data_IF_873095081922
#
_entry.id   IF_873095081922
#
_cell.length_a   1.000
_cell.length_b   1.000
_cell.length_c   1.000
_cell.angle_alpha   90.00
_cell.angle_beta   90.00
_cell.angle_gamma   90.00
#
_symmetry.space_group_name_H-M   'P 1'
#
loop_
_entity.id
_entity.type
_entity.pdbx_description
1 polymer ?
#
# COMPACT_ATOMS: atom_id res chain seq x y z
N UNK A 1 6.30 -33.77 9.23
CA UNK A 1 6.29 -32.64 10.17
C UNK A 1 6.80 -31.28 8.75
N UNK A 2 5.15 -30.81 8.08
CA UNK A 2 5.63 -29.64 7.63
C UNK A 2 5.41 -28.25 8.60
N UNK A 3 6.77 -27.83 7.91
CA UNK A 3 7.16 -26.20 8.70
C UNK A 3 6.16 -25.94 8.95
N UNK A 4 5.34 -25.83 9.73
CA UNK A 4 4.61 -24.65 10.29
C UNK A 4 4.85 -23.31 10.94
N UNK A 5 4.59 -22.13 9.58
CA UNK A 5 4.76 -20.87 9.60
C UNK A 5 5.01 -19.93 11.31
N UNK A 6 5.83 -19.47 11.50
CA UNK A 6 5.71 -19.42 13.09
C UNK A 6 6.58 -17.44 12.83
N UNK A 7 6.69 -16.88 13.78
CA UNK A 7 6.88 -15.56 13.97
C UNK A 7 8.55 -15.17 14.05
N UNK A 8 9.23 -16.32 14.02
CA UNK A 8 10.67 -16.59 13.48
C UNK A 8 11.00 -16.83 11.78
N UNK A 9 10.07 -16.84 11.35
CA UNK A 9 10.19 -17.73 10.30
C UNK A 9 10.01 -16.23 9.45
N UNK A 10 8.84 -15.64 9.70
CA UNK A 10 8.76 -13.89 9.08
C UNK A 10 9.85 -13.00 9.16
N UNK A 11 10.59 -13.05 10.66
CA UNK A 11 11.96 -12.49 10.80
C UNK A 11 12.58 -12.84 9.57
N UNK A 12 12.82 -14.02 9.70
CA UNK A 12 13.61 -14.69 8.72
C UNK A 12 14.13 -14.14 6.74
N UNK A 13 12.42 -14.26 6.71
CA UNK A 13 12.05 -13.85 5.16
C UNK A 13 12.34 -12.34 4.98
N UNK A 14 11.87 -12.13 6.03
CA UNK A 14 12.12 -10.59 6.15
C UNK A 14 13.87 -10.30 5.90
N UNK A 15 14.36 -10.52 6.74
CA UNK A 15 15.90 -10.50 6.66
C UNK A 15 16.39 -10.26 4.85
N UNK A 16 16.35 -11.64 4.82
CA UNK A 16 16.05 -12.01 3.20
C UNK A 16 15.68 -10.96 2.05
N UNK A 17 14.60 -10.60 2.14
CA UNK A 17 14.14 -9.66 1.30
C UNK A 17 14.82 -8.13 1.54
N UNK A 18 15.31 -8.04 2.54
CA UNK A 18 16.01 -6.77 2.57
C UNK A 18 17.33 -6.64 2.00
N UNK A 19 17.86 -7.85 2.51
CA UNK A 19 19.29 -7.91 1.58
C UNK A 19 19.43 -7.92 0.46
N UNK A 20 17.92 -8.70 -0.50
CA UNK A 20 17.99 -8.81 -1.64
C UNK A 20 17.56 -7.45 -1.98
N UNK A 21 16.85 -6.43 -2.01
CA UNK A 21 16.29 -4.75 -2.30
C UNK A 21 17.59 -3.95 -2.35
N UNK A 22 18.66 -4.55 -0.99
CA UNK A 22 19.82 -3.71 -1.01
C UNK A 22 20.54 -3.99 -2.19
N UNK A 23 20.85 -4.95 -2.33
CA UNK A 23 21.95 -5.91 -3.45
C UNK A 23 21.29 -5.07 -4.90
N UNK A 24 19.95 -5.42 -4.97
CA UNK A 24 19.13 -5.44 -6.41
C UNK A 24 19.09 -3.69 -6.60
N UNK A 25 18.33 -3.14 -5.60
CA UNK A 25 18.01 -1.83 -6.31
C UNK A 25 18.99 -0.37 -5.93
N UNK A 26 20.02 -0.39 -4.83
CA UNK A 26 20.75 0.23 -4.33
C UNK A 26 21.75 0.57 -4.90
N UNK A 27 22.52 1.15 -5.13
CA UNK A 27 21.91 2.83 -4.90
C UNK A 27 20.95 2.81 -6.15
N UNK A 28 20.23 3.37 -5.98
CA UNK A 28 19.16 3.77 -7.05
C UNK A 28 19.61 4.26 -8.51
N UNK A 29 20.21 3.74 -9.65
CA UNK A 29 20.66 4.47 -10.95
C UNK A 29 19.61 4.97 -11.59
N UNK A 30 19.16 6.26 -12.11
CA UNK A 30 18.52 6.49 -12.53
C UNK A 30 18.99 6.90 -13.97
N UNK A 31 17.99 6.48 -14.99
CA UNK A 31 18.40 6.92 -16.37
C UNK A 31 17.44 8.22 -17.17
N UNK A 32 17.82 8.12 -18.35
CA UNK A 32 17.60 9.23 -18.91
C UNK A 32 15.66 9.58 -19.02
N UNK A 33 14.98 8.74 -18.18
CA UNK A 33 14.07 9.38 -18.05
C UNK A 33 13.50 9.88 -16.39
N UNK A 34 13.80 10.58 -15.83
CA UNK A 34 14.06 10.79 -14.18
C UNK A 34 12.85 10.69 -13.47
N UNK A 35 11.34 10.89 -14.07
CA UNK A 35 10.41 11.19 -13.74
C UNK A 35 9.70 10.20 -12.84
N UNK A 36 9.47 9.09 -13.62
CA UNK A 36 8.84 7.97 -13.35
C UNK A 36 9.97 7.55 -12.33
N UNK A 37 10.96 7.06 -12.43
CA UNK A 37 11.73 6.32 -11.75
C UNK A 37 12.10 7.05 -10.36
N UNK A 38 12.47 8.30 -10.01
CA UNK A 38 11.68 8.75 -9.00
C UNK A 38 10.62 8.89 -8.01
N UNK A 39 9.45 9.47 -9.19
CA UNK A 39 8.03 9.10 -8.23
C UNK A 39 7.60 7.38 -7.90
N UNK A 40 8.04 6.60 -8.96
CA UNK A 40 8.23 4.86 -8.27
C UNK A 40 9.14 4.59 -7.09
N UNK A 41 10.21 5.10 -7.33
CA UNK A 41 11.11 4.97 -6.24
C UNK A 41 10.70 5.74 -4.34
N UNK A 42 10.31 6.93 -4.45
CA UNK A 42 9.58 7.82 -3.75
C UNK A 42 8.52 6.91 -3.15
N UNK A 43 7.52 6.78 -3.58
CA UNK A 43 6.47 5.90 -3.26
C UNK A 43 7.05 4.35 -2.69
N UNK A 44 8.12 3.95 -3.27
CA UNK A 44 8.42 2.21 -2.78
C UNK A 44 9.34 2.82 -1.57
N UNK A 45 10.07 4.04 -1.39
CA UNK A 45 10.34 4.32 -0.16
C UNK A 45 10.03 4.85 1.10
N UNK A 46 8.40 5.42 1.06
CA UNK A 46 7.61 5.30 1.50
C UNK A 46 6.81 4.22 2.33
N UNK A 47 6.81 2.78 0.98
CA UNK A 47 6.23 1.56 1.50
C UNK A 47 7.09 1.20 2.35
N UNK A 48 8.37 1.59 2.36
CA UNK A 48 9.33 0.32 2.64
C UNK A 48 9.20 1.20 4.24
N UNK A 49 9.61 2.45 4.77
CA UNK A 49 9.19 2.86 5.76
C UNK A 49 7.71 2.44 6.66
N UNK A 50 6.68 2.35 6.12
CA UNK A 50 5.40 1.86 6.33
C UNK A 50 5.73 -0.02 6.57
N UNK A 51 6.27 -0.50 5.94
CA UNK A 51 6.75 -1.77 5.72
C UNK A 51 7.74 -2.22 7.29
N UNK A 52 8.86 -1.21 7.54
CA UNK A 52 9.36 -0.96 9.21
C UNK A 52 8.52 -1.03 10.36
N UNK A 53 7.67 -0.34 9.87
CA UNK A 53 6.79 0.12 11.22
C UNK A 53 5.68 -0.91 11.42
N UNK A 54 5.54 -1.85 10.17
CA UNK A 54 4.74 -2.63 10.71
C UNK A 54 5.34 -4.01 11.00
N UNK A 55 6.67 -4.03 10.78
CA UNK A 55 7.11 -5.30 11.22
C UNK A 55 7.50 -4.48 13.17
N UNK A 56 8.05 -3.26 13.19
CA UNK A 56 7.20 -2.74 14.94
C UNK A 56 6.38 -3.18 15.44
N UNK A 57 5.28 -3.02 14.51
CA UNK A 57 3.76 -3.09 15.40
C UNK A 57 3.39 -4.71 15.82
N UNK A 58 4.66 -5.62 14.65
CA UNK A 58 3.69 -7.39 15.09
C UNK A 58 5.14 -7.77 16.38
N UNK A 59 5.59 -7.17 16.72
CA UNK A 59 6.55 -7.44 18.14
C UNK A 59 5.46 -6.85 19.16
N UNK A 60 4.63 -6.28 19.11
CA UNK A 60 3.34 -5.48 20.02
C UNK A 60 2.24 -6.29 19.78
N UNK A 61 1.90 -6.88 18.55
CA UNK A 61 0.77 -7.48 18.14
C UNK A 61 -0.13 -6.99 18.10
N UNK A 62 0.18 -5.57 17.38
CA UNK A 62 -0.32 -4.60 16.85
C UNK A 62 -1.23 -4.61 16.08
N UNK A 63 -2.22 -5.95 15.49
CA UNK A 63 -3.07 -6.41 14.79
C UNK A 63 -3.80 -5.44 13.60
N UNK A 64 -4.53 -4.56 14.45
CA UNK A 64 -5.70 -3.98 13.87
C UNK A 64 -4.90 -2.43 12.81
N UNK A 65 -3.73 -1.79 13.42
CA UNK A 65 -2.90 -1.17 13.00
C UNK A 65 -2.12 -1.46 11.60
N UNK A 66 -1.69 -2.98 11.69
CA UNK A 66 -0.58 -3.68 10.76
C UNK A 66 -1.88 -3.76 9.68
N UNK A 67 -3.29 -4.21 10.11
CA UNK A 67 -4.39 -3.93 8.58
C UNK A 67 -4.33 -2.45 8.19
N UNK A 68 -4.62 -1.39 8.78
CA UNK A 68 -4.65 -0.56 8.51
C UNK A 68 -3.61 0.59 7.53
N UNK A 69 -2.39 0.00 7.79
CA UNK A 69 -1.26 -0.07 7.18
C UNK A 69 -0.66 -0.82 6.09
N UNK A 70 -1.17 -1.91 6.13
CA UNK A 70 -1.20 -2.80 4.54
C UNK A 70 -2.14 -2.46 4.07
N UNK A 71 -3.51 -2.05 4.11
CA UNK A 71 -4.36 -1.40 3.36
C UNK A 71 -3.73 -0.29 2.36
N UNK A 72 -3.24 0.61 3.11
CA UNK A 72 -2.21 2.16 2.71
C UNK A 72 -1.75 1.95 1.63
N UNK A 73 0.09 0.86 2.07
CA UNK A 73 0.59 0.81 1.21
C UNK A 73 0.02 -0.24 0.06
N UNK A 74 -0.59 -1.13 0.13
CA UNK A 74 -1.50 -2.00 -0.81
C UNK A 74 -2.26 -0.97 -1.89
N UNK A 75 -2.57 0.07 -1.51
CA UNK A 75 -2.95 1.61 -2.62
C UNK A 75 -2.32 2.24 -3.25
N UNK A 76 -0.54 2.52 -2.32
CA UNK A 76 0.36 3.13 -3.06
C UNK A 76 0.97 1.71 -3.98
N UNK A 77 0.78 0.89 -3.95
CA UNK A 77 1.77 -0.22 -4.41
C UNK A 77 1.25 -0.59 -5.72
N UNK A 78 -0.40 -0.63 -5.81
CA UNK A 78 -1.24 -0.77 -7.21
C UNK A 78 -0.64 0.37 -8.10
N UNK A 79 -0.94 1.67 -7.51
CA UNK A 79 -0.32 3.32 -8.16
C UNK A 79 1.12 2.47 -8.94
N UNK A 80 2.20 2.12 -7.93
CA UNK A 80 3.42 1.60 -8.54
C UNK A 80 2.91 0.96 -9.52
N UNK A 81 2.65 -0.40 -9.52
CA UNK A 81 2.66 -1.00 -10.66
C UNK A 81 2.11 -0.47 -12.06
N UNK A 82 1.05 0.31 -11.70
CA UNK A 82 0.35 0.75 -12.85
C UNK A 82 1.24 2.17 -14.08
N UNK A 83 2.10 2.56 -12.54
CA UNK A 83 3.32 3.48 -13.50
C UNK A 83 4.42 2.75 -14.02
N UNK A 84 4.62 1.47 -13.40
CA UNK A 84 5.94 0.92 -13.91
C UNK A 84 6.24 0.03 -15.19
N UNK A 85 4.65 0.39 -15.55
CA UNK A 85 5.06 -0.55 -16.98
C UNK A 85 4.06 0.41 -17.65
N UNK A 86 3.36 1.53 -17.58
CA UNK A 86 3.02 2.69 -18.60
C UNK A 86 1.47 2.26 -18.72
N UNK A 87 0.57 2.02 -18.00
CA UNK A 87 -0.81 1.18 -18.20
C UNK A 87 -2.12 1.93 -18.53
N UNK A 88 -1.85 3.43 -18.17
CA UNK A 88 -2.37 4.09 -18.20
C UNK A 88 -1.69 5.63 -19.27
N UNK A 89 -2.76 6.02 -19.90
CA UNK A 89 -1.86 7.37 -21.09
C UNK A 89 -1.95 8.40 -20.00
N UNK A 90 -0.83 9.49 -20.34
CA UNK A 90 -0.44 10.73 -19.64
C UNK A 90 0.18 10.13 -18.36
N UNK A 91 -0.09 9.00 -17.97
CA UNK A 91 -0.02 8.27 -16.50
C UNK A 91 0.70 9.25 -15.43
N UNK A 92 1.73 9.88 -15.35
CA UNK A 92 2.89 11.04 -14.78
C UNK A 92 1.77 11.59 -14.76
N UNK A 93 1.57 12.61 -15.88
CA UNK A 93 0.34 13.99 -15.70
C UNK A 93 -0.42 13.70 -15.12
N UNK A 94 -1.24 12.93 -15.12
CA UNK A 94 -2.27 12.72 -14.78
C UNK A 94 -2.10 12.16 -13.21
N UNK A 95 -1.11 11.28 -12.77
CA UNK A 95 -0.93 11.37 -11.63
C UNK A 95 -0.28 12.69 -10.35
N UNK A 96 0.42 12.86 -11.07
CA UNK A 96 0.76 14.33 -10.57
C UNK A 96 0.13 15.25 -10.26
N UNK A 97 -0.94 16.02 -11.46
CA UNK A 97 -1.78 16.90 -11.37
C UNK A 97 -3.03 16.34 -10.55
N UNK A 98 -2.79 15.05 -10.25
CA UNK A 98 -4.45 14.85 -9.27
C UNK A 98 -4.49 15.06 -7.90
N UNK A 99 -3.02 15.52 -7.89
CA UNK A 99 -2.75 16.34 -6.01
C UNK A 99 -3.76 17.66 -6.01
N UNK A 100 -3.75 18.00 -6.79
CA UNK A 100 -4.74 19.85 -7.04
C UNK A 100 -6.02 19.20 -6.95
N UNK A 101 -6.86 18.12 -7.23
CA UNK A 101 -7.80 17.89 -6.85
C UNK A 101 -8.16 17.12 -5.83
N UNK A 102 -6.76 17.06 -5.02
CA UNK A 102 -7.25 16.47 -3.52
C UNK A 102 -7.13 17.55 -2.81
N UNK A 103 -5.92 18.31 -3.11
CA UNK A 103 -5.36 19.85 -2.44
C UNK A 103 -7.05 20.47 -2.40
N UNK A 104 -7.72 20.71 -3.42
CA UNK A 104 -8.75 21.43 -4.16
C UNK A 104 -10.09 21.34 -2.84
N UNK A 105 -10.15 19.48 -2.67
CA UNK A 105 -11.24 19.33 -2.23
C UNK A 105 -11.44 19.24 -0.72
N UNK A 106 -9.94 19.32 0.09
CA UNK A 106 -10.36 19.94 1.34
C UNK A 106 -9.66 21.60 1.63
N UNK A 107 -9.23 22.18 0.77
CA UNK A 107 -9.75 23.31 1.05
C UNK A 107 -10.75 23.71 0.81
N UNK A 108 -11.38 23.08 -0.21
CA UNK A 108 -12.97 24.09 -0.41
C UNK A 108 -13.54 23.67 0.70
N UNK A 109 -13.84 22.22 1.33
CA UNK A 109 -14.61 22.08 2.48
C UNK A 109 -14.61 22.80 3.45
N UNK A 110 -13.39 22.66 4.13
CA UNK A 110 -12.71 23.92 5.32
C UNK A 110 -13.06 25.42 5.22
N UNK A 111 -13.23 25.93 3.93
CA UNK A 111 -13.95 27.20 3.23
C UNK A 111 -14.92 27.36 3.28
N UNK A 112 -15.82 26.30 3.49
CA UNK A 112 -17.32 26.44 3.59
C UNK A 112 -17.54 26.08 5.28
N UNK A 113 -16.60 25.40 6.09
CA UNK A 113 -16.43 25.97 7.19
C UNK A 113 -15.91 27.08 7.81
N UNK A 114 -15.54 28.36 7.09
CA UNK A 114 -15.05 29.46 7.58
C UNK A 114 -13.56 28.79 8.47
N UNK A 115 -13.06 27.80 7.58
CA UNK A 115 -11.95 27.27 8.59
C UNK A 115 -10.77 26.80 7.51
N UNK A 116 -10.57 27.61 6.35
CA UNK A 116 -9.16 27.50 5.41
C UNK A 116 -8.21 27.69 6.06
N UNK A 117 -7.94 28.51 6.91
CA UNK A 117 -6.52 29.02 7.32
C UNK A 117 -6.02 27.82 8.33
N UNK A 118 -6.58 26.81 8.66
CA UNK A 118 -6.36 25.17 8.51
C UNK A 118 -6.15 24.16 7.68
N UNK A 119 -6.30 25.04 6.25
CA UNK A 119 -5.85 23.66 5.14
C UNK A 119 -4.71 23.36 4.59
N UNK A 120 -3.42 24.40 5.46
CA UNK A 120 -2.45 24.51 4.76
C UNK A 120 -2.17 24.84 3.95
N UNK A 121 -3.12 25.44 2.59
CA UNK A 121 -2.91 26.09 1.62
C UNK A 121 -2.67 27.47 2.00
N UNK A 122 -1.90 28.68 1.33
CA UNK A 122 -1.72 30.06 1.24
C UNK A 122 -2.90 30.43 0.69
N UNK A 123 -3.13 31.80 0.81
CA UNK A 123 -4.26 33.17 -0.02
C UNK A 123 -3.62 32.70 -1.45
N UNK A 124 -2.50 32.80 -1.60
CA UNK A 124 -1.60 33.37 -2.75
C UNK A 124 -1.94 32.01 -3.62
N UNK A 125 -1.78 31.13 -3.21
CA UNK A 125 -1.73 29.65 -3.97
C UNK A 125 -3.50 29.23 -4.24
N UNK A 126 -4.43 29.75 -4.04
CA UNK A 126 -5.83 29.27 -4.42
C UNK A 126 -6.06 29.27 -5.75
N UNK A 127 -5.88 30.32 -6.84
CA UNK A 127 -5.73 31.08 -7.75
C UNK A 127 -5.51 29.81 -8.63
N UNK A 128 -4.20 29.41 -8.18
CA UNK A 128 -3.04 28.29 -8.94
C UNK A 128 -3.66 27.18 -9.07
N UNK A 129 -4.22 26.36 -7.53
CA UNK A 129 -5.04 25.27 -7.30
C UNK A 129 -6.07 25.40 -8.47
N UNK A 130 -6.83 26.50 -7.87
CA UNK A 130 -8.03 26.86 -8.82
C UNK A 130 -7.65 26.01 -10.51
N UNK A 131 -7.03 26.81 -11.16
CA UNK A 131 -6.58 26.60 -12.61
C UNK A 131 -6.29 25.17 -12.61
N UNK A 132 -5.43 24.87 -11.93
CA UNK A 132 -4.50 23.39 -12.33
C UNK A 132 -5.68 22.36 -11.71
N UNK A 133 -6.67 22.54 -11.03
CA UNK A 133 -7.83 21.37 -11.01
C UNK A 133 -9.03 21.40 -12.20
N UNK A 134 -8.88 23.14 -12.73
CA UNK A 134 -10.17 23.22 -13.60
C UNK A 134 -9.72 22.79 -15.31
N UNK A 135 -7.86 22.64 -15.16
CA UNK A 135 -7.14 21.99 -16.32
C UNK A 135 -7.00 20.58 -16.26
N UNK A 136 -7.04 19.61 -15.24
CA UNK A 136 -7.45 18.70 -14.88
C UNK A 136 -8.85 18.01 -15.54
N UNK A 137 -9.88 18.57 -14.76
CA UNK A 137 -11.10 18.37 -15.04
C UNK A 137 -11.09 18.85 -16.76
N UNK A 138 -10.90 19.66 -17.41
CA UNK A 138 -10.76 19.54 -18.96
C UNK A 138 -10.43 18.83 -19.71
N UNK A 139 -9.12 18.15 -19.00
CA UNK A 139 -8.64 16.91 -19.77
C UNK A 139 -8.90 15.62 -19.35
N UNK A 140 -9.48 15.44 -18.65
CA UNK A 140 -9.64 13.78 -17.42
C UNK A 140 -11.44 13.93 -17.60
N UNK A 141 -11.81 14.44 -17.23
CA UNK A 141 -13.15 14.67 -17.28
C UNK A 141 -13.50 14.84 -15.92
N UNK A 142 -15.00 14.71 -15.43
CA UNK A 142 -15.25 14.94 -13.58
C UNK A 142 -15.52 14.05 -12.94
N UNK A 143 -15.02 13.04 -13.30
CA UNK A 143 -14.84 11.81 -12.43
C UNK A 143 -13.35 11.87 -11.94
N UNK A 144 -13.28 12.30 -10.60
CA UNK A 144 -12.19 12.70 -10.09
C UNK A 144 -12.00 11.34 -8.66
N UNK A 145 -12.28 10.46 -8.37
CA UNK A 145 -12.71 9.18 -7.13
C UNK A 145 -11.01 8.92 -7.30
N UNK A 146 -10.57 8.99 -8.34
CA UNK A 146 -9.06 8.33 -8.42
C UNK A 146 -8.06 9.33 -9.19
N UNK A 147 -6.99 8.90 -9.54
CA UNK A 147 -6.37 9.35 -10.25
C UNK A 147 -5.95 8.67 -11.86
N UNK A 148 -6.71 7.63 -11.82
CA UNK A 148 -6.52 6.68 -12.63
C UNK A 148 -8.29 7.00 -13.75
N UNK A 149 -9.07 7.42 -13.03
CA UNK A 149 -10.71 7.39 -12.88
C UNK A 149 -11.46 6.21 -12.95
N UNK A 150 -10.99 4.98 -12.56
CA UNK A 150 -10.73 3.80 -12.26
C UNK A 150 -11.44 3.19 -10.90
N UNK A 151 -11.82 2.50 -10.59
CA UNK A 151 -11.51 2.34 -9.13
C UNK A 151 -10.76 1.31 -8.91
N UNK A 152 -10.39 1.33 -7.34
CA UNK A 152 -9.19 0.18 -7.37
C UNK A 152 -9.42 -1.57 -7.55
N UNK A 153 -10.37 -1.94 -7.93
CA UNK A 153 -11.03 -2.85 -8.15
C UNK A 153 -10.44 -2.99 -9.92
N UNK A 154 -10.61 -2.31 -10.45
CA UNK A 154 -10.15 -2.56 -11.79
C UNK A 154 -8.84 -1.80 -11.82
N UNK A 155 -8.01 -1.11 -11.05
CA UNK A 155 -6.91 -1.21 -10.83
C UNK A 155 -5.95 -2.27 -10.98
N UNK A 156 -6.55 -3.07 -9.90
CA UNK A 156 -5.67 -3.96 -9.61
C UNK A 156 -5.63 -5.20 -10.66
N UNK A 157 -7.42 -5.37 -11.35
CA UNK A 157 -7.23 -6.20 -12.55
C UNK A 157 -6.35 -5.75 -13.75
N UNK A 158 -5.74 -4.27 -13.63
CA UNK A 158 -4.92 -4.02 -14.84
C UNK A 158 -3.58 -4.67 -14.69
N UNK A 159 -3.31 -4.48 -13.48
CA UNK A 159 -2.10 -5.27 -12.89
C UNK A 159 -2.18 -6.59 -13.07
N UNK A 160 -3.01 -7.82 -12.41
CA UNK A 160 -2.89 -8.89 -12.96
C UNK A 160 -2.81 -9.24 -14.56
N UNK A 161 -3.55 -8.66 -15.21
CA UNK A 161 -3.72 -9.04 -16.42
C UNK A 161 -1.78 -8.49 -17.23
N UNK A 162 -1.41 -7.07 -17.10
CA UNK A 162 -0.20 -7.10 -17.26
C UNK A 162 1.18 -7.53 -16.54
N UNK A 163 1.26 -8.01 -15.42
CA UNK A 163 2.16 -8.29 -14.71
C UNK A 163 2.00 -10.66 -15.37
N UNK A 164 3.19 -10.86 -15.50
CA UNK A 164 3.31 -12.20 -15.45
C UNK A 164 2.63 -12.93 -14.34
N UNK A 165 2.00 -13.86 -14.56
CA UNK A 165 0.75 -14.30 -13.55
C UNK A 165 2.00 -14.88 -12.74
N UNK A 166 1.60 -14.82 -10.94
CA UNK A 166 2.36 -15.88 -10.50
C UNK A 166 2.00 -17.08 -10.40
N UNK A 167 3.21 -18.23 -10.75
CA UNK A 167 3.17 -19.69 -10.63
C UNK A 167 1.77 -19.78 -9.88
N UNK A 168 1.11 -19.82 -8.99
CA UNK A 168 0.04 -19.70 -7.82
C UNK A 168 -1.32 -19.06 -8.43
N UNK A 169 -1.36 -18.02 -9.05
CA UNK A 169 -2.75 -17.82 -9.62
C UNK A 169 -2.39 -16.39 -11.42
N UNK A 170 -3.46 -16.26 -11.84
CA UNK A 170 -3.65 -15.45 -12.48
C UNK A 170 -4.25 -13.97 -12.19
N UNK A 171 -4.45 -13.99 -11.23
CA UNK A 171 -5.89 -12.94 -10.19
C UNK A 171 -5.05 -12.96 -8.94
N UNK A 172 -3.14 -12.22 -8.51
CA UNK A 172 -2.64 -12.52 -7.76
C UNK A 172 -2.87 -11.27 -7.06
N UNK A 173 -3.35 -10.14 -7.31
CA UNK A 173 -3.44 -8.94 -6.80
C UNK A 173 -4.65 -8.53 -6.59
N UNK A 174 -5.66 -9.13 -7.13
CA UNK A 174 -7.19 -9.63 -7.12
C UNK A 174 -6.93 -10.77 -5.43
N UNK A 175 -6.36 -11.40 -5.28
CA UNK A 175 -5.99 -11.97 -4.36
C UNK A 175 -5.68 -11.22 -3.17
N UNK A 176 -4.82 -10.19 -3.18
CA UNK A 176 -4.45 -8.94 -2.19
C UNK A 176 -5.11 -8.61 -1.75
N UNK A 177 -6.15 -7.99 -2.76
CA UNK A 177 -7.35 -6.80 -2.57
C UNK A 177 -8.29 -7.58 -1.82
N UNK A 178 -8.39 -8.75 -1.83
CA UNK A 178 -9.99 -9.67 -1.05
C UNK A 178 -8.99 -9.95 0.20
N UNK A 179 -7.61 -9.84 0.59
CA UNK A 179 -6.92 -10.37 1.39
C UNK A 179 -6.28 -9.34 2.48
N UNK A 180 -5.77 -8.08 2.11
CA UNK A 180 -5.44 -7.05 2.10
C UNK A 180 -6.20 -5.75 2.15
N UNK A 181 -6.69 -5.25 1.04
CA UNK A 181 -7.38 -4.44 1.40
C UNK A 181 -9.18 -4.25 1.68
N UNK A 182 -9.78 -5.11 1.28
CA UNK A 182 -11.10 -5.69 2.09
C UNK A 182 -10.92 -5.89 3.73
N UNK A 183 -10.27 -6.79 4.23
CA UNK A 183 -9.91 -6.95 5.16
C UNK A 183 -9.30 -5.48 5.76
N UNK A 184 -8.17 -5.07 5.77
CA UNK A 184 -8.16 -3.94 6.38
C UNK A 184 -8.97 -2.83 6.21
N UNK A 185 -10.00 -2.78 5.43
CA UNK A 185 -10.88 -1.35 5.53
C UNK A 185 -11.67 -1.99 6.65
N UNK A 186 -11.76 -3.13 7.30
CA UNK A 186 -13.02 -3.09 8.65
C UNK A 186 -12.06 -3.02 10.06
N UNK A 187 -10.49 -3.28 9.45
CA UNK A 187 -9.71 -2.16 10.53
C UNK A 187 -9.54 -0.87 10.59
N UNK A 188 -9.56 -0.06 9.50
CA UNK A 188 -9.97 1.20 8.94
C UNK A 188 -11.11 1.83 9.56
N UNK A 189 -12.56 1.39 9.54
CA UNK A 189 -13.66 1.83 9.35
C UNK A 189 -14.56 1.43 9.99
N UNK A 190 -14.27 0.17 10.99
CA UNK A 190 -15.02 -0.53 11.83
C UNK A 190 -14.74 0.44 13.53
N UNK A 191 -15.77 0.52 14.13
CA UNK A 191 -15.59 0.94 15.21
C UNK A 191 -15.49 -0.58 16.43
N UNK A 192 -14.10 -0.28 16.87
CA UNK A 192 -13.60 -1.53 18.15
C UNK A 192 -14.94 -1.96 18.18
N UNK A 193 -16.12 -2.61 18.25
CA UNK A 193 -17.51 -2.89 18.55
C UNK A 193 -17.78 -3.80 17.32
N UNK A 194 -17.80 -3.02 16.29
CA UNK A 194 -17.96 -4.15 14.60
C UNK A 194 -16.59 -4.95 14.85
N UNK A 195 -15.40 -4.99 14.81
CA UNK A 195 -14.15 -5.84 14.50
C UNK A 195 -14.86 -6.83 15.89
N UNK A 196 -14.42 -6.54 17.36
CA UNK A 196 -14.70 -7.75 18.08
C UNK A 196 -15.83 -8.51 17.90
N UNK A 197 -17.24 -8.18 16.95
CA UNK A 197 -17.82 -9.43 16.66
C UNK A 197 -17.10 -10.68 16.62
N UNK A 198 -16.22 -10.22 15.29
CA UNK A 198 -15.45 -11.58 14.08
C UNK A 198 -14.29 -11.44 14.93
N UNK A 199 -13.74 -11.50 15.84
CA UNK A 199 -12.84 -12.06 16.64
C UNK A 199 -12.40 -11.76 17.75
N UNK A 200 -11.54 -12.71 18.70
CA UNK A 200 -11.66 -12.85 19.88
C UNK A 200 -11.05 -11.35 20.71
N UNK A 201 -11.92 -11.30 22.04
CA UNK A 201 -12.11 -9.73 23.04
C UNK A 201 -11.40 -10.38 23.67
N UNK A 202 -10.35 -9.77 25.07
CA UNK A 202 -10.26 -10.10 26.40
C UNK A 202 -9.94 -8.55 26.87
N UNK A 203 -10.03 -8.97 27.95
CA UNK A 203 -10.23 -7.81 29.06
C UNK A 203 -8.82 -7.66 29.48
N UNK A 204 -8.50 -6.04 29.39
CA UNK A 204 -6.71 -5.46 29.70
C UNK A 204 -7.39 -4.55 31.25
N UNK A 205 -6.43 -5.02 32.09
CA UNK A 205 -6.38 -3.59 33.09
C UNK A 205 -5.86 -2.82 32.83
N UNK A 206 -5.51 -1.44 32.69
CA UNK A 206 -4.83 -0.12 32.39
C UNK A 206 -5.03 0.69 34.23
N UNK A 207 -4.08 1.24 34.25
CA UNK A 207 -3.87 2.02 35.69
C UNK A 207 -5.07 2.83 35.16
N UNK A 208 -5.76 3.11 36.63
CA UNK A 208 -6.51 3.79 37.34
C UNK A 208 -8.12 2.88 37.81
N UNK A 209 -7.97 1.35 37.69
CA UNK A 209 -8.88 0.29 37.76
C UNK A 209 -9.49 0.37 36.12
N UNK A 210 -9.10 0.50 35.30
CA UNK A 210 -10.15 0.69 33.89
C UNK A 210 -10.10 -0.40 33.28
N UNK A 211 -11.12 -1.06 33.10
CA UNK A 211 -11.27 -2.29 32.19
C UNK A 211 -11.95 -2.08 30.91
N UNK A 212 -10.35 -1.74 29.90
CA UNK A 212 -10.28 -1.76 28.57
C UNK A 212 -10.89 -3.23 28.07
N UNK A 213 -10.88 -3.01 26.85
CA UNK A 213 -10.52 -3.99 25.93
C UNK A 213 -9.63 -4.30 24.77
N UNK A 214 -9.36 -5.49 24.42
CA UNK A 214 -7.95 -5.38 23.63
C UNK A 214 -8.69 -6.97 22.46
N UNK A 215 -8.49 -6.70 21.23
CA UNK A 215 -8.09 -7.81 20.59
C UNK A 215 -7.28 -9.05 20.45
N UNK A 216 -7.49 -9.70 21.15
CA UNK A 216 -7.00 -11.13 21.78
C UNK A 216 -6.22 -11.61 20.17
N UNK A 217 -4.71 -11.47 20.43
CA UNK A 217 -3.55 -12.10 19.18
C UNK A 217 -4.33 -13.30 19.27
N UNK A 218 -4.86 -13.90 17.97
CA UNK A 218 -4.90 -14.82 16.95
C UNK A 218 -3.36 -15.08 16.60
N UNK A 219 -2.57 -15.77 17.36
CA UNK A 219 -1.48 -15.92 15.85
C UNK A 219 -1.44 -16.04 14.92
N UNK A 220 -2.31 -16.88 14.51
CA UNK A 220 -2.28 -17.19 13.09
C UNK A 220 -3.12 -16.60 12.50
N UNK A 221 -3.47 -15.09 13.02
CA UNK A 221 -4.25 -14.05 12.45
C UNK A 221 -3.13 -12.62 12.30
N UNK A 222 -2.08 -12.71 13.15
CA UNK A 222 -1.06 -11.77 13.04
C UNK A 222 -0.15 -12.04 12.15
N UNK A 223 0.36 -13.81 12.10
CA UNK A 223 1.11 -14.75 11.12
C UNK A 223 0.72 -14.18 9.81
N UNK A 224 -1.06 -14.35 9.82
CA UNK A 224 -1.17 -13.96 8.51
C UNK A 224 -1.54 -12.46 7.71
N UNK A 225 -1.15 -11.49 8.69
CA UNK A 225 -1.51 -10.16 8.37
C UNK A 225 -0.08 -9.66 7.89
N UNK A 226 0.85 -10.50 9.07
CA UNK A 226 2.33 -9.69 8.33
C UNK A 226 2.63 -10.09 7.14
N UNK A 227 2.21 -11.82 6.54
CA UNK A 227 2.59 -11.99 5.90
C UNK A 227 2.03 -11.48 4.08
N UNK A 228 1.01 -10.91 4.50
CA UNK A 228 0.22 -10.61 3.14
C UNK A 228 0.74 -9.16 3.17
N UNK A 229 1.23 -8.56 4.26
CA UNK A 229 1.86 -7.14 4.41
C UNK A 229 3.28 -7.59 3.81
N UNK A 230 3.71 -8.56 3.79
CA UNK A 230 5.24 -9.14 3.39
C UNK A 230 5.21 -8.85 1.74
N UNK A 231 4.29 -9.84 1.10
CA UNK A 231 3.87 -9.86 -0.35
C UNK A 231 3.63 -8.67 -1.23
N UNK A 232 2.77 -7.71 -0.17
CA UNK A 232 2.16 -6.65 -0.78
C UNK A 232 3.19 -5.90 -0.97
N UNK A 233 4.64 -5.69 0.08
CA UNK A 233 6.07 -4.80 0.09
C UNK A 233 6.78 -5.64 -1.03
N UNK A 234 6.79 -6.80 -0.81
CA UNK A 234 7.25 -7.31 -2.40
C UNK A 234 7.12 -7.04 -3.66
N UNK A 235 5.71 -6.78 -3.39
CA UNK A 235 5.36 -6.19 -5.30
C UNK A 235 5.96 -4.94 -5.24
N UNK A 236 6.30 -3.95 -4.17
CA UNK A 236 6.47 -2.69 -4.72
C UNK A 236 8.69 -3.07 -5.13
N UNK A 237 9.00 -3.47 -4.42
CA UNK A 237 10.47 -4.41 -4.96
C UNK A 237 10.31 -4.68 -6.85
N UNK A 238 9.84 -5.82 -6.73
CA UNK A 238 9.19 -5.89 -8.13
C UNK A 238 9.25 -4.80 -9.18
N UNK A 239 8.06 -4.28 -8.90
CA UNK A 239 7.74 -3.13 -9.84
C UNK A 239 8.91 -2.06 -9.78
N UNK A 240 9.75 -1.80 -9.24
CA UNK A 240 10.49 -0.80 -8.91
C UNK A 240 11.74 -1.49 -9.27
N UNK A 241 12.15 -2.63 -9.13
CA UNK A 241 13.01 -3.73 -9.97
C UNK A 241 12.72 -4.01 -11.29
N UNK A 242 11.53 -3.87 -11.62
CA UNK A 242 10.89 -4.25 -12.93
C UNK A 242 11.30 -2.69 -13.87
N UNK A 243 11.47 -1.42 -13.35
CA UNK A 243 12.18 -0.14 -14.01
C UNK A 243 13.45 -0.27 -13.99
N UNK A 244 13.89 -0.75 -12.97
CA UNK A 244 15.73 -0.47 -12.47
C UNK A 244 16.60 -1.59 -13.40
N UNK A 245 16.17 -2.69 -13.20
CA UNK A 245 17.10 -4.30 -13.73
C UNK A 245 17.06 -4.79 -14.52
N UNK A 246 15.73 -4.64 -15.71
CA UNK A 246 15.58 -5.50 -16.38
C UNK A 246 15.48 -6.53 -16.13
N UNK A 247 13.79 -7.16 -15.54
CA UNK A 247 13.11 -8.38 -15.33
C UNK A 247 13.44 -9.67 -14.50
N UNK A 248 14.67 -10.09 -14.81
CA UNK A 248 14.89 -11.97 -14.52
C UNK A 248 15.06 -12.02 -13.31
N UNK A 249 16.44 -11.22 -12.76
CA UNK A 249 16.49 -11.69 -11.39
C UNK A 249 15.10 -11.31 -9.93
N UNK A 250 14.69 -9.80 -10.63
CA UNK A 250 13.71 -9.48 -9.51
C UNK A 250 12.18 -10.22 -9.86
N UNK A 251 12.14 -10.74 -11.13
CA UNK A 251 10.86 -11.75 -10.95
C UNK A 251 11.22 -13.01 -10.40
N UNK A 252 12.32 -13.48 -10.49
CA UNK A 252 12.48 -14.40 -10.49
C UNK A 252 12.41 -14.71 -8.47
N UNK A 253 13.16 -13.90 -7.86
CA UNK A 253 13.56 -13.95 -6.60
C UNK A 253 11.41 -13.44 -5.93
N UNK A 254 10.98 -12.50 -7.06
CA UNK A 254 9.71 -12.76 -6.42
C UNK A 254 8.78 -13.61 -6.15
N UNK A 255 8.76 -14.45 -7.48
CA UNK A 255 8.06 -15.42 -7.59
C UNK A 255 8.35 -16.93 -6.37
N UNK A 256 9.36 -17.00 -6.06
CA UNK A 256 10.15 -17.79 -5.29
C UNK A 256 9.85 -17.39 -3.84
N UNK A 257 9.86 -16.51 -3.67
CA UNK A 257 9.23 -15.88 -2.16
C UNK A 257 7.40 -15.77 -2.04
N UNK A 258 6.85 -15.10 -3.12
CA UNK A 258 5.49 -15.53 -2.67
C UNK A 258 4.58 -17.10 -2.54
N UNK A 259 5.54 -17.89 -3.70
CA UNK A 259 5.30 -18.99 -3.72
C UNK A 259 5.77 -19.45 -2.14
N UNK A 260 6.57 -19.32 -1.99
CA UNK A 260 7.20 -19.91 -0.30
C UNK A 260 6.12 -19.78 0.84
N UNK A 261 5.78 -18.57 0.98
CA UNK A 261 4.81 -17.47 1.55
C UNK A 261 3.49 -18.24 1.74
N UNK A 262 3.30 -18.29 0.40
CA UNK A 262 1.65 -19.16 0.12
C UNK A 262 1.53 -20.37 0.12
N UNK A 263 2.58 -20.90 -0.04
CA UNK A 263 2.49 -22.94 0.50
C UNK A 263 2.48 -22.96 1.41
N UNK A 264 3.06 -22.14 2.87
CA UNK A 264 3.44 -22.57 3.97
C UNK A 264 2.31 -21.99 4.78
N UNK A 265 1.52 -20.79 3.97
CA UNK A 265 0.37 -19.97 4.85
C UNK A 265 -0.84 -20.58 5.05
#
# INVERSE_FOLDING_TARGET
MENKFTKENFIRIRAEVLQFQLKTLYPVKVGKNPNRVNLVFLNHDRNFSTFLTIRDLAKYDRLADIYALSRSMFESIISMGLLSKYLIVDDIERYQNYQFIEIYKTYNHLKELGCEHVSGVQPSEVEFINKKREAYRKKWGKNSQSWTGKNLLENVKTIDDDYPSTYINRHFYEYLYCQVYRKGSQATHSSFGGISIGVNVEQLSIPGNILAQRFKVDEAHLIYSCFHSLLVFLSSIRFLGQLLTKKIETENYYQKIAMYIISDA
#
